data_IF_051335238043
#
_entry.id   IF_051335238043
#
_cell.length_a   1.000
_cell.length_b   1.000
_cell.length_c   1.000
_cell.angle_alpha   90.00
_cell.angle_beta   90.00
_cell.angle_gamma   90.00
#
_symmetry.space_group_name_H-M   'P 1'
#
loop_
_entity.id
_entity.type
_entity.pdbx_description
1 polymer ?
#
# COMPACT_ATOMS: atom_id res chain seq x y z
N UNK A 1 -31.57 36.13 20.06
CA UNK A 1 -31.01 35.81 21.41
C UNK A 1 -31.59 34.22 21.21
N UNK A 2 -32.91 33.68 20.52
CA UNK A 2 -33.13 32.48 20.35
C UNK A 2 -31.84 31.84 18.90
N UNK A 3 -31.51 32.15 17.90
CA UNK A 3 -31.18 31.48 16.97
C UNK A 3 -29.27 31.14 17.71
N UNK A 4 -28.88 31.84 18.66
CA UNK A 4 -27.49 31.93 19.46
C UNK A 4 -27.47 30.98 20.09
N UNK A 5 -28.33 31.01 20.98
CA UNK A 5 -28.59 29.69 21.64
C UNK A 5 -28.91 28.29 20.88
N UNK A 6 -29.43 28.40 19.93
CA UNK A 6 -30.16 27.09 19.26
C UNK A 6 -28.60 26.68 18.66
N UNK A 7 -27.21 27.67 17.49
CA UNK A 7 -26.22 27.33 17.24
C UNK A 7 -25.15 26.85 18.85
N UNK A 8 -25.29 27.55 19.90
CA UNK A 8 -24.51 26.63 21.14
C UNK A 8 -25.09 25.58 21.08
N UNK A 9 -26.06 25.05 21.02
CA UNK A 9 -26.65 23.50 21.73
C UNK A 9 -25.71 23.19 20.42
N UNK A 10 -25.99 23.49 18.89
CA UNK A 10 -25.65 22.22 17.78
C UNK A 10 -23.73 22.69 17.83
N UNK A 11 -23.08 23.22 18.39
CA UNK A 11 -21.99 23.12 18.68
C UNK A 11 -21.68 21.87 20.04
N UNK A 12 -22.26 22.12 21.14
CA UNK A 12 -22.10 21.84 22.61
C UNK A 12 -22.07 20.14 21.79
N UNK A 13 -23.24 20.01 20.99
CA UNK A 13 -23.57 18.30 20.57
C UNK A 13 -22.62 18.00 19.58
N UNK A 14 -22.41 18.38 18.75
CA UNK A 14 -21.36 18.37 18.04
C UNK A 14 -19.89 18.26 18.14
N UNK A 15 -19.43 18.65 19.72
CA UNK A 15 -18.27 18.54 20.79
C UNK A 15 -18.68 17.07 21.20
N UNK A 16 -19.44 16.99 21.97
CA UNK A 16 -20.19 15.68 22.45
C UNK A 16 -19.85 14.71 21.91
N UNK A 17 -20.73 14.95 20.76
CA UNK A 17 -20.72 13.65 19.63
C UNK A 17 -19.13 13.44 19.16
N UNK A 18 -18.07 14.56 19.13
CA UNK A 18 -17.00 14.20 18.60
C UNK A 18 -16.25 13.32 19.58
N UNK A 19 -16.26 13.79 21.26
CA UNK A 19 -15.83 13.07 21.98
C UNK A 19 -15.91 11.81 22.17
N UNK A 20 -17.26 11.30 21.99
CA UNK A 20 -17.69 9.57 22.22
C UNK A 20 -17.57 8.97 21.12
N UNK A 21 -17.17 9.67 19.84
CA UNK A 21 -16.96 8.63 18.38
C UNK A 21 -15.39 8.80 17.90
N UNK A 22 -14.93 9.86 18.31
CA UNK A 22 -13.28 9.52 18.16
C UNK A 22 -12.44 9.07 18.47
N UNK A 23 -12.23 8.62 20.02
CA UNK A 23 -11.55 8.09 20.81
C UNK A 23 -12.09 6.16 20.09
N UNK A 24 -13.11 5.70 19.96
CA UNK A 24 -13.23 4.33 19.29
C UNK A 24 -13.15 4.28 18.18
N UNK A 25 -12.93 5.13 16.81
CA UNK A 25 -12.50 4.84 15.59
C UNK A 25 -11.25 5.08 15.50
N UNK A 26 -10.36 5.45 16.36
CA UNK A 26 -8.70 5.26 15.89
C UNK A 26 -8.09 4.08 15.78
N UNK A 27 -8.58 3.09 16.09
CA UNK A 27 -8.37 1.74 15.87
C UNK A 27 -7.46 1.42 14.83
N UNK A 28 -6.21 1.00 14.09
CA UNK A 28 -6.02 0.28 12.73
C UNK A 28 -6.45 -0.55 12.38
N UNK A 29 -7.48 -1.01 13.59
CA UNK A 29 -7.45 -3.01 13.40
C UNK A 29 -9.32 -2.37 12.82
N UNK A 30 -9.96 -1.67 13.14
CA UNK A 30 -10.95 -1.00 12.18
C UNK A 30 -11.49 -0.93 11.01
N UNK A 31 -12.39 -1.55 9.68
CA UNK A 31 -12.42 -1.02 8.85
C UNK A 31 -12.61 -0.01 8.41
N UNK A 32 -12.47 0.43 7.44
CA UNK A 32 -12.99 1.99 6.74
C UNK A 32 -14.58 1.68 6.82
N UNK A 33 -15.88 2.68 7.25
CA UNK A 33 -16.79 2.94 6.73
C UNK A 33 -17.14 3.12 5.59
N UNK A 34 -18.28 3.12 4.63
CA UNK A 34 -18.32 2.92 3.90
C UNK A 34 -18.54 4.55 2.96
N UNK A 35 -18.86 5.54 4.34
CA UNK A 35 -19.27 6.97 4.02
C UNK A 35 -17.97 7.16 4.05
N UNK A 36 -16.72 6.84 4.68
CA UNK A 36 -15.37 7.28 5.29
C UNK A 36 -14.56 7.06 3.65
N UNK A 37 -14.63 5.64 3.62
CA UNK A 37 -13.97 5.33 1.81
C UNK A 37 -14.31 6.08 0.59
N UNK A 38 -15.99 6.19 0.75
CA UNK A 38 -16.58 7.30 -0.28
C UNK A 38 -15.98 8.72 -0.11
N UNK A 39 -15.84 9.21 0.88
CA UNK A 39 -14.85 10.69 1.12
C UNK A 39 -13.63 10.51 1.04
N UNK A 40 -12.99 9.71 1.49
CA UNK A 40 -11.49 9.54 1.17
C UNK A 40 -11.22 9.44 -0.52
N UNK A 41 -11.79 8.34 -0.87
CA UNK A 41 -12.07 7.89 -2.51
C UNK A 41 -11.76 9.46 -3.63
N UNK A 42 -13.20 9.78 -2.87
CA UNK A 42 -13.45 11.41 -4.03
C UNK A 42 -12.60 12.30 -3.85
N UNK A 43 -12.30 12.78 -2.57
CA UNK A 43 -10.43 13.84 -1.96
C UNK A 43 -9.75 13.68 -2.97
N UNK A 44 -9.21 12.31 -2.84
CA UNK A 44 -7.82 11.63 -3.78
C UNK A 44 -8.38 11.80 -4.77
N UNK A 45 -8.89 11.13 -5.38
CA UNK A 45 -9.55 11.14 -7.15
C UNK A 45 -9.51 13.33 -7.32
N UNK A 46 -9.96 13.98 -6.53
CA UNK A 46 -10.42 15.61 -7.39
C UNK A 46 -9.19 15.78 -6.84
N UNK A 47 -8.14 15.26 -5.75
CA UNK A 47 -6.76 16.36 -5.34
C UNK A 47 -5.55 16.13 -6.40
N UNK A 48 -5.89 14.74 -7.56
CA UNK A 48 -4.77 14.54 -8.53
C UNK A 48 -4.92 15.96 -9.88
N UNK A 49 -3.99 16.48 -9.80
CA UNK A 49 -4.03 17.89 -11.23
C UNK A 49 -4.59 17.09 -12.27
N UNK A 50 -5.19 17.99 -12.88
CA UNK A 50 -6.17 17.63 -14.43
C UNK A 50 -4.34 17.48 -15.27
N UNK A 51 -3.83 17.89 -15.46
CA UNK A 51 -2.27 17.53 -16.24
C UNK A 51 -2.66 16.12 -15.84
N UNK A 52 -1.94 15.31 -14.47
CA UNK A 52 -1.77 13.97 -14.80
C UNK A 52 -2.86 13.12 -15.09
N UNK A 53 -4.12 13.38 -14.55
CA UNK A 53 -5.63 12.60 -15.00
C UNK A 53 -5.29 12.53 -16.61
N UNK A 54 -4.80 13.45 -17.16
CA UNK A 54 -4.58 13.69 -19.24
C UNK A 54 -3.46 12.53 -19.61
N UNK A 55 -2.44 12.65 -18.34
CA UNK A 55 -1.34 11.44 -19.15
C UNK A 55 -1.83 9.88 -19.75
N UNK A 56 -1.12 9.68 -20.79
CA UNK A 56 -1.11 8.36 -20.60
C UNK A 56 1.32 7.74 -20.83
N UNK A 57 0.91 6.34 -20.34
CA UNK A 57 1.89 5.87 -20.22
C UNK A 57 2.79 6.02 -21.65
N UNK A 58 3.90 6.61 -21.75
CA UNK A 58 4.41 6.62 -22.95
C UNK A 58 5.10 5.35 -23.15
N UNK A 59 5.41 4.51 -22.15
CA UNK A 59 6.42 3.27 -22.13
C UNK A 59 5.64 2.45 -22.83
N UNK A 60 6.37 1.43 -23.65
CA UNK A 60 6.14 0.01 -24.26
C UNK A 60 7.00 -0.73 -22.65
N UNK A 61 5.36 -1.24 -22.52
CA UNK A 61 5.19 -2.51 -21.29
C UNK A 61 5.40 -3.74 -21.86
N UNK A 62 6.91 -3.65 -22.37
CA UNK A 62 7.69 -5.19 -22.50
C UNK A 62 8.11 -6.25 -21.83
N UNK A 63 8.17 -7.05 -22.00
CA UNK A 63 8.70 -8.68 -20.60
C UNK A 63 9.67 -8.02 -20.17
N UNK A 64 10.74 -7.03 -20.42
CA UNK A 64 11.79 -6.34 -20.14
C UNK A 64 11.65 -5.31 -19.01
N UNK A 65 10.40 -4.24 -19.39
CA UNK A 65 10.37 -3.68 -18.21
C UNK A 65 9.11 -4.05 -17.15
N UNK A 66 8.28 -5.31 -18.04
CA UNK A 66 7.76 -5.89 -16.71
C UNK A 66 8.54 -6.09 -15.89
N UNK A 67 9.27 -7.52 -16.22
CA UNK A 67 11.03 -7.76 -15.54
C UNK A 67 11.29 -6.79 -14.11
N UNK A 68 11.94 -5.77 -14.53
CA UNK A 68 12.82 -4.70 -14.20
C UNK A 68 11.54 -3.54 -13.22
N UNK A 69 10.60 -3.88 -13.35
CA UNK A 69 9.12 -3.29 -12.53
C UNK A 69 8.51 -4.09 -11.36
N UNK A 70 8.46 -5.64 -11.69
CA UNK A 70 8.63 -6.67 -10.86
C UNK A 70 9.50 -6.42 -10.16
N UNK A 71 10.63 -6.90 -10.55
CA UNK A 71 11.82 -6.40 -9.34
C UNK A 71 11.59 -5.31 -8.63
N UNK A 72 11.67 -4.27 -9.00
CA UNK A 72 10.74 -3.13 -7.92
C UNK A 72 10.11 -3.24 -6.94
N UNK A 73 8.80 -3.43 -7.63
CA UNK A 73 7.30 -4.03 -6.57
C UNK A 73 7.64 -4.65 -5.81
N UNK A 74 8.23 -5.58 -6.04
CA UNK A 74 9.11 -7.03 -4.97
C UNK A 74 9.61 -6.17 -3.80
N UNK A 75 10.49 -5.75 -3.87
CA UNK A 75 11.16 -4.96 -2.88
C UNK A 75 10.87 -4.02 -2.03
N UNK A 76 9.97 -2.93 -3.11
CA UNK A 76 9.61 -1.72 -2.37
C UNK A 76 7.92 -1.84 -1.91
N UNK A 77 7.20 -2.23 -3.32
CA UNK A 77 6.13 -2.27 -3.30
C UNK A 77 4.98 -3.40 -1.98
N UNK A 78 5.74 -4.33 -2.67
CA UNK A 78 4.92 -5.72 -2.21
C UNK A 78 4.80 -6.07 -0.70
N UNK A 79 5.96 -5.24 0.30
CA UNK A 79 5.23 -4.96 1.59
C UNK A 79 4.15 -4.60 2.56
N UNK A 80 3.53 -3.93 1.51
CA UNK A 80 2.08 -3.17 1.81
C UNK A 80 1.48 -3.53 0.84
N UNK A 81 1.78 -3.54 -0.35
CA UNK A 81 0.49 -4.44 -1.30
C UNK A 81 0.70 -5.81 -1.79
N UNK A 82 1.22 -6.45 -1.22
CA UNK A 82 1.22 -8.10 -1.46
C UNK A 82 2.07 -8.14 -2.78
N UNK A 83 2.76 -9.21 -3.35
CA UNK A 83 3.28 -9.12 -4.56
C UNK A 83 1.99 -9.39 -5.46
N UNK A 84 1.07 -9.74 -5.40
CA UNK A 84 -0.02 -10.14 -6.09
C UNK A 84 -1.13 -8.86 -5.89
N UNK A 85 -0.52 -7.53 -5.26
CA UNK A 85 -1.44 -6.25 -5.39
C UNK A 85 -2.54 -6.28 -4.83
N UNK A 86 -3.11 -7.34 -3.76
CA UNK A 86 -4.01 -7.85 -3.11
C UNK A 86 -4.29 -6.61 -1.72
N UNK A 87 -3.13 -6.35 -1.20
CA UNK A 87 -2.57 -5.20 -0.04
C UNK A 87 -3.31 -6.59 0.75
N UNK A 88 -3.11 -7.54 1.08
CA UNK A 88 -3.49 -8.42 1.89
C UNK A 88 -2.00 -8.78 3.06
N UNK A 89 -0.67 -8.71 2.81
CA UNK A 89 0.41 -8.29 3.17
C UNK A 89 0.36 -8.09 5.23
N UNK A 90 1.40 -8.87 5.67
CA UNK A 90 1.12 -8.65 6.91
C UNK A 90 1.34 -7.14 7.59
N UNK A 91 1.93 -6.24 6.96
CA UNK A 91 1.87 -4.68 6.73
C UNK A 91 0.96 -3.89 6.50
N UNK A 92 0.37 -4.41 5.30
CA UNK A 92 -0.93 -4.14 4.53
C UNK A 92 -2.31 -4.17 5.31
N UNK A 93 -2.68 -5.34 6.20
CA UNK A 93 -3.71 -6.11 6.77
C UNK A 93 -3.71 -4.56 8.38
N UNK A 94 -2.24 -4.52 8.80
CA UNK A 94 -2.30 -3.63 10.15
C UNK A 94 -2.16 -2.35 9.63
N UNK A 95 -2.75 -1.65 8.28
CA UNK A 95 -2.21 -0.18 8.00
C UNK A 95 -3.75 0.26 8.12
N UNK A 96 -3.77 1.53 7.98
CA UNK A 96 -5.52 2.62 8.43
C UNK A 96 -4.89 3.83 7.77
N UNK A 97 -5.67 3.78 6.20
CA UNK A 97 -6.33 2.59 5.35
C UNK A 97 -5.89 1.74 4.88
N UNK A 98 -6.37 0.62 4.61
CA UNK A 98 -5.87 -0.91 4.34
C UNK A 98 -5.58 -0.19 3.22
N UNK A 99 -4.14 -0.43 2.20
CA UNK A 99 -3.90 -0.85 0.89
C UNK A 99 -5.05 -1.58 -0.04
N UNK A 100 -5.37 -1.09 -1.40
CA UNK A 100 -6.48 -1.50 -2.08
C UNK A 100 -5.56 -2.54 -2.75
N UNK A 101 -6.91 -3.50 -3.02
CA UNK A 101 -6.93 -4.25 -3.73
C UNK A 101 -6.43 -3.91 -4.98
N UNK A 102 -5.35 -3.54 -5.75
CA UNK A 102 -4.86 -3.06 -7.09
C UNK A 102 -5.26 -3.86 -8.63
N UNK A 103 -6.17 -5.58 -8.24
CA UNK A 103 -6.00 -5.59 -9.42
C UNK A 103 -7.57 -5.87 -9.66
N UNK A 104 -8.48 -4.74 -8.91
CA UNK A 104 -10.12 -4.57 -8.61
C UNK A 104 -10.12 -3.33 -10.02
N UNK A 105 -11.75 -3.08 -10.11
CA UNK A 105 -11.71 -2.13 -11.32
C UNK A 105 -11.40 -0.72 -10.37
N UNK A 106 -11.54 -0.56 -9.34
CA UNK A 106 -11.11 0.74 -8.48
C UNK A 106 -9.69 1.17 -8.90
N UNK A 107 -8.99 0.44 -9.09
CA UNK A 107 -7.37 0.78 -9.53
C UNK A 107 -7.47 0.75 -10.56
N UNK A 108 -7.61 -0.31 -11.09
CA UNK A 108 -7.43 -0.39 -13.21
C UNK A 108 -8.13 0.18 -13.79
N UNK A 109 -9.59 0.68 -13.45
CA UNK A 109 -10.30 1.92 -14.47
C UNK A 109 -9.59 3.55 -14.36
N UNK A 110 -8.36 3.90 -13.17
CA UNK A 110 -7.48 4.96 -12.97
C UNK A 110 -6.57 5.47 -14.38
N UNK A 111 -6.58 6.51 -14.56
CA UNK A 111 -5.71 6.81 -15.79
C UNK A 111 -4.24 6.42 -15.51
N UNK A 112 -3.64 6.31 -16.46
CA UNK A 112 -1.76 5.82 -16.00
C UNK A 112 -1.54 6.93 -15.56
N UNK A 113 -1.70 8.25 -15.34
CA UNK A 113 -1.06 9.15 -14.86
C UNK A 113 -1.60 9.18 -13.75
N UNK A 114 -2.85 9.20 -13.37
CA UNK A 114 -3.25 9.07 -11.88
C UNK A 114 -2.54 8.13 -11.35
N UNK A 115 -2.42 6.84 -11.29
CA UNK A 115 -1.28 5.87 -11.09
C UNK A 115 -0.05 6.38 -11.12
N UNK A 116 0.45 7.05 -11.94
CA UNK A 116 1.59 7.70 -11.59
C UNK A 116 1.73 8.51 -11.18
N UNK A 117 1.13 9.76 -10.92
CA UNK A 117 1.01 10.64 -9.89
C UNK A 117 1.17 9.93 -8.40
N UNK A 118 -0.04 8.79 -7.89
CA UNK A 118 -0.10 8.67 -6.77
C UNK A 118 1.13 7.69 -6.39
N UNK A 119 2.04 6.83 -7.48
CA UNK A 119 3.38 6.73 -6.93
C UNK A 119 4.39 7.61 -6.42
N UNK A 120 4.75 8.20 -7.53
CA UNK A 120 5.39 9.31 -7.99
C UNK A 120 5.32 10.23 -6.15
N UNK A 121 4.10 10.54 -5.77
CA UNK A 121 3.20 11.62 -4.80
C UNK A 121 3.31 11.38 -3.10
N UNK A 122 3.00 9.92 -2.96
CA UNK A 122 2.42 9.38 -2.27
C UNK A 122 0.96 9.37 -2.23
N UNK A 123 0.46 8.98 -0.91
CA UNK A 123 -0.66 9.17 -0.37
C UNK A 123 -0.77 10.27 0.94
N UNK A 124 -1.54 11.28 1.31
CA UNK A 124 -1.26 12.05 2.59
C UNK A 124 -2.75 11.43 3.39
N UNK A 125 -1.75 10.88 4.43
CA UNK A 125 -2.74 10.31 5.62
C UNK A 125 -2.97 9.26 5.68
N UNK A 126 -1.96 8.46 4.97
CA UNK A 126 -1.89 7.24 4.80
C UNK A 126 -0.53 6.58 5.05
N UNK A 127 -0.31 5.17 4.93
CA UNK A 127 1.09 4.82 5.17
C UNK A 127 1.69 4.78 3.83
N UNK A 128 1.13 5.14 2.61
CA UNK A 128 1.87 5.04 1.47
C UNK A 128 2.80 6.44 1.12
N UNK A 129 4.30 6.52 0.93
CA UNK A 129 5.08 7.21 0.91
C UNK A 129 5.46 7.99 -0.46
N UNK A 130 5.42 8.58 -1.18
CA UNK A 130 6.22 9.28 -1.80
C UNK A 130 7.29 8.15 -2.36
N UNK A 131 7.38 7.54 -3.72
CA UNK A 131 8.57 6.78 -4.03
C UNK A 131 9.12 7.26 -5.29
N UNK A 132 8.42 8.54 -6.02
CA UNK A 132 9.62 9.45 -7.34
C UNK A 132 10.62 10.57 -6.81
N UNK A 133 11.09 10.74 -7.88
CA UNK A 133 11.69 11.80 -7.56
C UNK A 133 11.36 13.01 -7.77
N UNK A 134 11.89 14.30 -7.05
CA UNK A 134 11.35 15.38 -7.26
C UNK A 134 12.08 15.46 -9.00
N UNK A 135 11.10 16.77 -9.57
CA UNK A 135 11.11 16.27 -11.54
C UNK A 135 10.05 15.79 -11.94
N UNK A 136 10.19 16.17 -13.46
CA UNK A 136 9.12 15.79 -14.21
C UNK A 136 8.51 14.02 -14.65
N UNK A 137 10.62 13.56 -14.56
CA UNK A 137 10.88 12.20 -15.75
C UNK A 137 11.31 11.22 -14.14
N UNK A 138 10.33 10.85 -14.41
CA UNK A 138 10.52 9.56 -12.99
C UNK A 138 9.98 8.53 -13.73
N UNK A 139 11.04 7.67 -14.61
CA UNK A 139 11.10 6.71 -15.31
C UNK A 139 10.45 5.31 -14.72
N UNK A 140 10.70 5.08 -13.57
CA UNK A 140 10.66 4.55 -12.39
C UNK A 140 9.00 4.18 -12.04
N UNK A 141 8.52 5.21 -11.53
CA UNK A 141 6.86 5.16 -11.18
C UNK A 141 6.05 4.91 -12.54
N UNK A 142 6.48 5.18 -14.11
CA UNK A 142 6.15 4.82 -15.07
C UNK A 142 5.99 3.00 -15.37
N UNK A 143 7.12 2.68 -15.32
CA UNK A 143 7.39 1.03 -15.39
C UNK A 143 6.26 0.41 -14.40
N UNK A 144 6.52 1.03 -12.97
CA UNK A 144 5.42 0.53 -12.18
C UNK A 144 3.96 0.27 -12.09
N UNK A 145 3.74 1.60 -12.67
CA UNK A 145 2.07 1.78 -13.61
C UNK A 145 1.85 0.56 -15.00
N UNK A 146 3.17 0.28 -15.85
CA UNK A 146 3.09 -1.07 -16.19
C UNK A 146 2.51 -2.42 -15.44
N UNK A 147 3.47 -2.89 -14.39
CA UNK A 147 3.13 -3.30 -13.83
C UNK A 147 2.06 -3.55 -13.15
N UNK A 148 1.76 -2.53 -12.57
CA UNK A 148 0.17 -2.47 -12.11
C UNK A 148 -1.28 -3.11 -12.83
N UNK A 149 -0.99 -2.92 -14.13
CA UNK A 149 -1.81 -3.09 -15.16
C UNK A 149 -1.35 -4.29 -15.51
N UNK A 150 -0.28 -5.30 -15.09
CA UNK A 150 -0.06 -6.84 -15.36
C UNK A 150 -0.96 -7.19 -14.03
N UNK A 151 -0.57 -6.75 -12.99
CA UNK A 151 -1.41 -7.51 -11.60
C UNK A 151 -2.44 -8.88 -11.59
N UNK A 152 -3.48 -7.96 -12.59
CA UNK A 152 -4.48 -8.94 -12.63
C UNK A 152 -4.44 -10.14 -13.32
N UNK A 153 -3.25 -10.68 -13.98
CA UNK A 153 -2.57 -11.51 -14.63
C UNK A 153 -1.59 -12.22 -14.25
N UNK A 154 -0.95 -11.90 -12.60
CA UNK A 154 0.14 -11.94 -11.94
C UNK A 154 -0.29 -13.75 -11.70
N UNK A 155 0.91 -14.50 -12.49
CA UNK A 155 0.89 -15.96 -12.35
C UNK A 155 1.82 -16.23 -10.91
N UNK A 156 1.22 -17.52 -10.22
CA UNK A 156 1.80 -17.97 -8.73
C UNK A 156 2.80 -18.40 -9.12
N UNK A 157 4.03 -18.20 -10.47
CA UNK A 157 5.37 -18.85 -10.61
C UNK A 157 5.98 -17.39 -10.81
N UNK A 158 5.29 -16.31 -11.08
CA UNK A 158 5.70 -14.75 -11.04
C UNK A 158 5.68 -14.34 -9.22
N UNK A 159 4.45 -14.66 -8.97
CA UNK A 159 4.38 -14.33 -7.44
C UNK A 159 5.79 -15.24 -6.23
N UNK A 160 5.90 -16.57 -6.63
CA UNK A 160 7.03 -17.06 -5.86
C UNK A 160 8.17 -16.19 -6.53
N UNK A 161 8.79 -16.31 -7.89
CA UNK A 161 9.82 -15.50 -8.17
C UNK A 161 10.20 -13.95 -7.13
N UNK A 162 9.01 -13.24 -7.02
CA UNK A 162 9.15 -12.21 -6.13
C UNK A 162 9.59 -12.25 -4.99
N UNK A 163 8.89 -13.42 -3.96
CA UNK A 163 9.24 -13.78 -3.09
C UNK A 163 10.35 -13.94 -2.53
N UNK A 164 11.06 -13.95 -3.59
CA UNK A 164 12.68 -14.48 -3.30
C UNK A 164 13.45 -13.07 -3.12
N UNK A 165 13.10 -12.16 -3.48
CA UNK A 165 13.36 -10.62 -4.04
C UNK A 165 12.60 -9.56 -2.88
N UNK A 166 11.31 -9.95 -2.26
CA UNK A 166 10.97 -8.96 -0.78
C UNK A 166 12.13 -9.39 0.10
N UNK A 167 12.13 -7.96 0.91
CA UNK A 167 13.10 -7.64 1.85
C UNK A 167 12.81 -8.69 3.10
N UNK A 168 13.64 -8.74 3.25
CA UNK A 168 13.99 -10.11 4.47
C UNK A 168 14.13 -9.40 5.86
N UNK A 169 13.09 -10.08 6.70
CA UNK A 169 13.19 -10.02 8.20
C UNK A 169 14.25 -10.27 9.06
N UNK A 170 14.21 -10.06 10.01
CA UNK A 170 15.63 -10.38 10.99
C UNK A 170 15.47 -11.90 11.08
N UNK A 171 14.30 -12.51 11.51
CA UNK A 171 14.27 -13.72 11.62
C UNK A 171 14.28 -14.91 10.32
N UNK A 172 13.81 -14.23 8.65
CA UNK A 172 14.49 -14.55 7.82
C UNK A 172 16.01 -14.53 7.96
N UNK A 173 16.56 -13.98 7.68
CA UNK A 173 17.71 -13.34 8.04
C UNK A 173 18.71 -14.98 8.99
N UNK A 174 17.93 -15.27 10.45
CA UNK A 174 18.68 -16.01 11.44
C UNK A 174 18.38 -17.30 10.64
N UNK A 175 17.06 -18.01 10.63
CA UNK A 175 16.73 -18.62 9.40
C UNK A 175 18.14 -19.47 8.56
N UNK A 176 17.95 -18.15 7.57
CA UNK A 176 19.29 -18.86 6.70
C UNK A 176 20.84 -18.94 6.98
N UNK A 177 20.31 -18.54 8.43
CA UNK A 177 22.02 -18.16 8.68
C UNK A 177 22.31 -19.69 9.57
N UNK A 178 21.39 -20.24 9.72
CA UNK A 178 20.96 -21.57 10.98
C UNK A 178 21.21 -22.33 9.58
N UNK A 179 20.43 -22.62 8.64
CA UNK A 179 20.59 -23.55 7.39
C UNK A 179 21.67 -23.35 6.89
N UNK A 180 22.45 -22.39 6.80
CA UNK A 180 23.79 -22.51 6.03
C UNK A 180 25.13 -22.39 7.16
N UNK A 181 24.69 -22.81 8.40
CA UNK A 181 25.07 -23.73 9.43
C UNK A 181 25.44 -25.00 9.16
N UNK A 182 24.20 -25.71 9.73
CA UNK A 182 23.43 -26.76 9.42
C UNK A 182 24.18 -27.04 7.88
N UNK A 183 23.99 -26.77 6.82
CA UNK A 183 24.66 -27.27 5.46
C UNK A 183 25.99 -27.35 5.50
N UNK A 184 27.05 -26.39 6.18
CA UNK A 184 28.42 -26.48 6.53
C UNK A 184 28.85 -27.65 7.39
N UNK A 185 28.43 -28.29 8.30
CA UNK A 185 28.46 -29.36 9.05
C UNK A 185 28.18 -28.81 10.56
N UNK A 186 27.49 -27.69 10.95
CA UNK A 186 26.74 -27.29 12.40
C UNK A 186 25.91 -28.25 13.24
N UNK A 187 26.07 -28.36 14.09
CA UNK A 187 25.06 -29.41 14.79
C UNK A 187 23.58 -28.54 14.72
N UNK A 188 22.91 -29.61 14.84
CA UNK A 188 21.22 -28.94 14.53
C UNK A 188 21.10 -27.85 15.56
N UNK A 189 20.03 -26.63 15.12
CA UNK A 189 19.93 -25.87 15.61
C UNK A 189 18.72 -26.25 16.85
N UNK A 190 19.14 -25.39 18.27
CA UNK A 190 17.88 -25.51 19.24
C UNK A 190 17.02 -25.31 18.64
N UNK A 191 15.76 -25.93 18.89
CA UNK A 191 14.52 -25.27 18.71
C UNK A 191 14.13 -24.20 19.15
N UNK A 192 14.02 -22.69 18.64
CA UNK A 192 13.38 -21.86 18.71
C UNK A 192 12.25 -21.65 19.45
N UNK A 193 12.16 -21.62 20.59
CA UNK A 193 11.04 -21.30 21.53
C UNK A 193 9.97 -20.03 20.97
N UNK A 194 9.12 -19.88 20.03
CA UNK A 194 8.32 -18.64 20.12
C UNK A 194 7.47 -18.35 21.24
N UNK A 195 8.04 -17.52 22.19
CA UNK A 195 7.69 -17.08 23.23
C UNK A 195 6.48 -15.73 22.58
N UNK A 196 5.44 -16.44 22.24
CA UNK A 196 4.32 -15.32 21.74
C UNK A 196 3.76 -14.08 23.43
N UNK A 197 4.39 -13.36 23.08
CA UNK A 197 4.48 -12.50 23.47
C UNK A 197 2.68 -11.52 23.80
N UNK A 198 1.64 -11.78 24.63
CA UNK A 198 0.51 -11.46 23.94
C UNK A 198 0.43 -10.01 24.74
#
# INVERSE_FOLDING_TARGET
MRILAILGIVVIAAVIALFFVVPREFSTRSEASVAESYVATHVRGWSIPAKYKSMRNSMNCTDEVLGQSRTHWADHCATCHANNGSGESMFGKAMYPKPPDMRRPQTQNQSDGALYYTIKNGVRLTGMPAFGEPGDADADSWKLVCFIRHLPQVSAEEERQMQKLNPKTPEDLEEERQEEQFLNGGSEPAPSGHAHHH
#
